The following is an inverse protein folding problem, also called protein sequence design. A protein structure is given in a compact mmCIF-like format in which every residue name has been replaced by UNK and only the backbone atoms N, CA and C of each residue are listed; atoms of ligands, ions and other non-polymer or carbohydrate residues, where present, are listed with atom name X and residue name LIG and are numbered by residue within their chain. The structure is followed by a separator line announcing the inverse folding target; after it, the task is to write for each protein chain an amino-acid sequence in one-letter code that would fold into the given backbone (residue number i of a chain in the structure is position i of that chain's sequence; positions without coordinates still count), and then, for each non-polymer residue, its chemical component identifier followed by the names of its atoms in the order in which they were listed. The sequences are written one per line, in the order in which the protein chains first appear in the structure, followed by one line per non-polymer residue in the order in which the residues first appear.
data_IF_177568930975
#
_entry.id   IF_177568930975
#
_cell.length_a   1.000
_cell.length_b   1.000
_cell.length_c   1.000
_cell.angle_alpha   90.00
_cell.angle_beta   90.00
_cell.angle_gamma   90.00
#
_symmetry.space_group_name_H-M   'P 1'
#
loop_
_entity.id
_entity.type
_entity.pdbx_description
1 polymer ?
#
# COMPACT_ATOMS: atom_id res chain seq x y z
N UNK A 1 29.28 -8.52 -19.38
CA UNK A 1 29.29 -6.91 -18.59
C UNK A 1 28.64 -5.91 -19.23
N UNK A 2 27.64 -5.25 -18.85
CA UNK A 2 26.98 -4.17 -19.95
C UNK A 2 27.63 -3.12 -19.34
N UNK A 3 27.63 -2.35 -21.28
CA UNK A 3 28.65 -0.94 -21.01
C UNK A 3 27.60 0.07 -20.46
N UNK A 4 27.67 0.72 -19.21
CA UNK A 4 27.15 1.79 -18.94
C UNK A 4 26.76 3.31 -20.09
N UNK A 5 28.08 3.57 -20.45
CA UNK A 5 28.03 4.21 -21.69
C UNK A 5 27.60 4.42 -22.86
N UNK A 6 27.19 2.94 -23.36
CA UNK A 6 26.27 2.89 -24.53
C UNK A 6 24.64 2.99 -24.66
N UNK A 7 24.46 3.52 -23.37
CA UNK A 7 22.88 3.05 -23.00
C UNK A 7 22.57 4.69 -22.94
N UNK A 8 21.59 5.25 -24.10
CA UNK A 8 21.31 6.21 -23.92
C UNK A 8 20.28 6.85 -22.44
N UNK A 9 20.17 8.13 -22.36
CA UNK A 9 19.71 8.78 -20.64
C UNK A 9 19.81 7.63 -19.64
N UNK A 10 21.06 6.92 -19.57
CA UNK A 10 21.62 6.49 -18.04
C UNK A 10 21.70 7.29 -17.24
N UNK A 11 20.72 6.93 -15.83
CA UNK A 11 20.38 7.66 -14.98
C UNK A 11 18.93 8.85 -14.32
N UNK A 12 18.66 8.60 -15.97
CA UNK A 12 17.61 9.22 -15.98
C UNK A 12 16.45 9.08 -14.81
N UNK A 13 15.74 7.92 -14.53
CA UNK A 13 15.29 7.54 -13.67
C UNK A 13 15.45 7.98 -12.61
N UNK A 14 16.38 7.36 -12.00
CA UNK A 14 16.96 7.78 -10.92
C UNK A 14 17.18 9.44 -10.27
N UNK A 15 17.46 10.27 -11.16
CA UNK A 15 17.64 11.47 -11.05
C UNK A 15 19.36 11.66 -10.91
N UNK A 16 19.95 10.36 -10.97
CA UNK A 16 21.85 10.40 -10.65
C UNK A 16 22.77 11.16 -11.04
N UNK A 17 23.71 12.03 -10.70
CA UNK A 17 24.53 12.51 -11.23
C UNK A 17 25.76 11.22 -11.74
N UNK A 18 25.55 10.71 -12.74
CA UNK A 18 26.45 9.89 -13.36
C UNK A 18 27.82 10.06 -13.29
N UNK A 19 28.50 11.31 -13.35
CA UNK A 19 29.78 11.74 -13.10
C UNK A 19 29.88 11.71 -11.68
N UNK A 20 29.49 12.35 -10.91
CA UNK A 20 29.58 11.79 -9.51
C UNK A 20 29.61 10.83 -8.50
N UNK A 21 28.43 9.48 -9.23
CA UNK A 21 28.85 8.47 -9.10
C UNK A 21 29.96 7.87 -9.34
N UNK A 22 30.75 8.05 -10.39
CA UNK A 22 31.73 7.49 -11.24
C UNK A 22 33.16 7.97 -10.44
N UNK A 23 32.96 9.45 -10.01
CA UNK A 23 34.18 9.86 -8.62
C UNK A 23 33.94 9.33 -7.25
N UNK A 24 32.57 9.02 -7.23
CA UNK A 24 32.45 8.81 -5.69
C UNK A 24 32.86 7.31 -5.76
N UNK A 25 33.05 6.04 -6.61
CA UNK A 25 33.00 5.01 -6.50
C UNK A 25 34.12 4.20 -5.87
N UNK A 26 34.03 4.49 -4.64
CA UNK A 26 35.03 3.52 -3.57
C UNK A 26 35.04 1.73 -3.59
N UNK A 27 34.58 1.25 -4.92
CA UNK A 27 34.56 0.41 -4.91
C UNK A 27 35.78 -0.43 -5.93
N UNK A 28 36.85 -1.25 -5.42
CA UNK A 28 37.80 -1.68 -5.63
C UNK A 28 37.48 -2.25 -7.41
N UNK A 29 37.64 -1.51 -8.93
CA UNK A 29 37.16 -1.52 -10.08
C UNK A 29 37.82 -3.09 -10.02
N UNK A 30 36.82 -4.01 -10.18
CA UNK A 30 37.11 -5.32 -11.15
C UNK A 30 37.74 -5.09 -12.25
N UNK A 31 39.05 -5.75 -12.63
CA UNK A 31 39.75 -5.48 -13.82
C UNK A 31 39.41 -6.00 -14.90
N UNK A 32 38.11 -6.05 -14.66
CA UNK A 32 37.10 -6.92 -15.59
C UNK A 32 35.79 -5.40 -16.42
N UNK A 33 36.26 -4.32 -15.81
CA UNK A 33 35.19 -3.37 -15.85
C UNK A 33 35.97 -2.12 -16.75
N UNK A 34 35.21 -1.89 -17.07
CA UNK A 34 35.78 -0.17 -18.27
C UNK A 34 35.59 0.66 -17.66
N UNK A 35 34.07 0.41 -17.14
CA UNK A 35 33.52 1.79 -16.28
C UNK A 35 32.87 1.34 -14.83
N UNK A 36 33.08 2.24 -13.54
CA UNK A 36 32.41 1.75 -12.46
C UNK A 36 31.28 1.26 -12.60
N UNK A 37 30.33 1.92 -12.96
CA UNK A 37 28.83 1.67 -13.35
C UNK A 37 28.88 0.44 -14.09
N UNK A 38 29.82 -0.49 -15.31
CA UNK A 38 29.33 -1.01 -15.83
C UNK A 38 28.70 -2.49 -14.52
N UNK A 39 27.38 -3.48 -15.01
CA UNK A 39 27.55 -4.47 -14.94
C UNK A 39 27.13 -5.75 -15.16
N UNK A 40 26.93 -6.33 -14.62
CA UNK A 40 26.77 -8.14 -14.44
C UNK A 40 25.52 -8.69 -15.43
N UNK A 41 25.62 -9.28 -16.69
CA UNK A 41 24.57 -9.46 -17.79
C UNK A 41 24.93 -11.07 -17.53
N UNK A 42 25.97 -11.47 -17.75
CA UNK A 42 26.54 -13.25 -16.78
C UNK A 42 27.54 -13.34 -16.33
N UNK A 43 27.08 -14.00 -15.47
CA UNK A 43 27.90 -14.60 -13.96
C UNK A 43 28.47 -16.04 -14.52
N UNK A 44 30.04 -16.50 -14.36
CA UNK A 44 30.48 -17.28 -14.56
C UNK A 44 30.11 -18.06 -13.26
N UNK A 45 29.68 -19.40 -13.31
CA UNK A 45 28.90 -20.57 -12.00
C UNK A 45 30.17 -20.30 -11.16
N UNK A 46 30.00 -21.30 -9.50
CA UNK A 46 30.80 -21.19 -9.00
C UNK A 46 30.20 -22.90 -8.19
N UNK A 47 31.27 -23.80 -7.61
CA UNK A 47 30.65 -24.81 -8.06
C UNK A 47 29.79 -24.99 -6.20
N UNK A 48 29.08 -25.64 -7.18
CA UNK A 48 27.35 -26.06 -6.13
C UNK A 48 26.42 -24.88 -6.52
N UNK A 49 26.52 -24.06 -7.42
CA UNK A 49 25.46 -22.50 -7.62
C UNK A 49 24.85 -23.63 -9.24
N UNK A 50 23.59 -23.30 -8.92
CA UNK A 50 22.78 -23.68 -10.36
C UNK A 50 23.52 -22.84 -11.87
N UNK A 51 23.63 -23.38 -12.97
CA UNK A 51 24.03 -22.75 -14.13
C UNK A 51 23.54 -23.41 -14.98
N UNK A 52 24.06 -22.46 -16.78
CA UNK A 52 23.68 -22.75 -17.66
C UNK A 52 24.64 -22.70 -18.84
N UNK A 53 24.91 -23.16 -19.89
CA UNK A 53 25.71 -23.48 -20.74
C UNK A 53 25.53 -21.94 -21.76
N UNK A 54 26.40 -21.69 -21.97
CA UNK A 54 26.76 -20.18 -22.86
C UNK A 54 28.15 -20.13 -23.54
N UNK A 55 27.78 -19.70 -24.19
CA UNK A 55 28.81 -18.83 -25.56
C UNK A 55 30.09 -18.90 -24.71
N UNK A 56 29.82 -18.32 -23.27
CA UNK A 56 31.06 -17.77 -22.77
C UNK A 56 31.52 -18.41 -21.60
N UNK A 57 30.70 -19.66 -21.57
CA UNK A 57 31.45 -21.33 -20.54
C UNK A 57 29.55 -21.03 -19.52
N UNK A 58 29.82 -22.30 -18.83
CA UNK A 58 28.73 -22.53 -17.65
C UNK A 58 28.57 -20.77 -16.93
N UNK A 59 27.60 -20.48 -16.28
CA UNK A 59 27.18 -19.64 -15.73
C UNK A 59 25.73 -19.15 -15.61
N UNK A 60 25.43 -18.57 -14.97
CA UNK A 60 24.26 -17.58 -14.44
C UNK A 60 23.95 -16.23 -14.79
N UNK A 61 22.59 -15.93 -14.76
CA UNK A 61 22.20 -14.53 -15.24
C UNK A 61 22.77 -13.64 -13.99
N UNK A 62 22.82 -12.24 -14.19
CA UNK A 62 22.88 -11.11 -13.23
C UNK A 62 21.39 -10.92 -12.69
N UNK A 63 21.28 -10.38 -11.57
CA UNK A 63 19.65 -10.11 -10.97
C UNK A 63 19.05 -9.24 -11.65
N UNK A 64 19.57 -8.03 -12.16
CA UNK A 64 18.90 -6.96 -13.30
C UNK A 64 18.27 -7.76 -14.97
N UNK A 65 18.95 -8.74 -15.48
CA UNK A 65 18.29 -9.44 -16.56
C UNK A 65 17.32 -9.76 -16.24
N UNK A 66 17.05 -10.70 -15.46
CA UNK A 66 16.33 -11.53 -15.07
C UNK A 66 15.10 -11.00 -14.99
N UNK A 67 15.17 -9.95 -14.76
CA UNK A 67 13.56 -8.91 -14.32
C UNK A 67 13.38 -8.82 -16.32
N UNK A 68 14.27 -8.13 -16.12
CA UNK A 68 14.39 -7.44 -18.00
C UNK A 68 13.84 -8.53 -18.50
N UNK A 69 14.36 -10.11 -18.84
CA UNK A 69 13.84 -10.88 -19.94
C UNK A 69 12.15 -11.72 -18.93
N UNK A 70 11.96 -11.87 -17.94
CA UNK A 70 10.70 -11.41 -17.52
C UNK A 70 9.65 -10.98 -17.93
N UNK A 71 9.82 -10.02 -17.62
CA UNK A 71 9.44 -8.97 -17.96
C UNK A 71 8.76 -8.94 -19.81
N UNK A 72 10.03 -8.88 -20.79
CA UNK A 72 9.67 -8.77 -21.93
C UNK A 72 9.18 -10.35 -22.20
N UNK A 73 9.11 -11.26 -21.50
CA UNK A 73 8.33 -12.99 -21.85
C UNK A 73 6.85 -12.60 -21.45
N UNK A 74 6.91 -11.95 -20.34
CA UNK A 74 5.28 -12.47 -19.51
C UNK A 74 4.59 -11.04 -20.05
N UNK A 75 5.55 -9.55 -20.34
CA UNK A 75 4.04 -8.60 -20.32
C UNK A 75 4.55 -7.75 -21.80
N UNK A 76 5.72 -8.65 -22.76
CA UNK A 76 5.88 -7.82 -23.65
C UNK A 76 6.71 -6.26 -23.92
N UNK A 77 7.80 -6.04 -24.84
CA UNK A 77 8.99 -5.20 -24.71
C UNK A 77 8.48 -4.25 -23.72
N UNK A 78 7.25 -3.71 -23.88
CA UNK A 78 6.62 -2.03 -23.71
C UNK A 78 5.41 -2.44 -22.41
N UNK A 79 5.21 -2.08 -21.12
CA UNK A 79 4.28 -2.33 -19.98
C UNK A 79 4.15 -1.43 -20.01
N UNK A 80 2.42 -1.28 -18.97
CA UNK A 80 2.25 -0.07 -18.41
C UNK A 80 3.14 0.40 -17.18
N UNK A 81 2.78 -0.08 -15.87
CA UNK A 81 3.31 -0.31 -14.49
C UNK A 81 4.21 -1.14 -14.31
N UNK A 82 5.30 -0.39 -13.75
CA UNK A 82 6.66 -1.31 -12.50
C UNK A 82 6.73 -0.58 -11.36
N UNK A 83 7.15 -1.59 -10.47
CA UNK A 83 7.05 -1.02 -9.05
C UNK A 83 8.30 -1.70 -8.29
N UNK A 84 8.61 -0.89 -7.54
CA UNK A 84 9.29 -2.06 -6.27
C UNK A 84 9.86 -0.57 -5.07
N UNK A 85 10.65 -1.36 -4.24
CA UNK A 85 10.88 -0.10 -3.04
C UNK A 85 11.71 0.74 -4.11
N UNK A 86 12.25 1.95 -3.07
CA UNK A 86 12.63 3.38 -3.43
C UNK A 86 14.37 2.84 -3.78
N UNK A 87 14.39 1.99 -2.80
CA UNK A 87 16.06 1.70 -3.11
C UNK A 87 16.12 0.97 -4.04
N UNK A 88 15.18 0.35 -4.81
CA UNK A 88 15.31 -0.04 -6.50
C UNK A 88 15.56 0.83 -7.49
N UNK A 89 15.02 1.84 -7.06
CA UNK A 89 14.95 3.22 -8.38
C UNK A 89 16.88 2.39 -8.95
N UNK A 90 17.57 3.21 -8.43
CA UNK A 90 19.31 2.91 -8.61
C UNK A 90 20.25 1.72 -7.84
N UNK A 91 20.50 1.11 -8.45
CA UNK A 91 20.75 0.71 -9.83
C UNK A 91 19.81 -0.19 -10.46
N UNK A 92 18.72 -0.59 -9.92
CA UNK A 92 18.27 -1.85 -10.72
C UNK A 92 17.17 -1.24 -11.53
N UNK A 93 16.68 -0.62 -11.02
CA UNK A 93 15.60 -0.47 -12.41
C UNK A 93 15.97 0.60 -13.61
N UNK A 94 17.20 1.52 -13.34
CA UNK A 94 18.11 1.95 -14.16
C UNK A 94 18.42 0.98 -15.09
N UNK A 95 19.55 0.00 -14.38
CA UNK A 95 20.18 -1.45 -15.32
C UNK A 95 18.97 -1.37 -16.24
N UNK A 96 17.78 -2.20 -15.53
CA UNK A 96 16.53 -2.60 -16.65
C UNK A 96 16.30 -1.59 -17.88
N UNK A 97 16.50 -0.62 -17.67
CA UNK A 97 15.86 0.47 -18.57
C UNK A 97 17.13 0.11 -19.94
N UNK A 98 18.08 0.36 -19.41
CA UNK A 98 19.46 0.27 -20.28
C UNK A 98 19.41 -1.07 -21.07
N UNK A 99 18.94 -2.57 -20.24
CA UNK A 99 19.02 -3.45 -20.88
C UNK A 99 17.79 -3.77 -22.13
N UNK A 100 16.65 -3.32 -21.72
CA UNK A 100 15.71 -3.44 -22.14
C UNK A 100 15.33 -2.52 -23.21
N UNK A 101 15.79 -1.32 -23.43
CA UNK A 101 16.11 -0.08 -24.67
C UNK A 101 17.17 -0.60 -24.87
N UNK A 102 18.53 -1.59 -24.86
CA UNK A 102 19.13 -1.78 -25.66
C UNK A 102 19.24 -2.93 -26.48
N UNK A 103 17.91 -3.66 -26.13
CA UNK A 103 17.65 -4.92 -26.83
C UNK A 103 16.28 -4.99 -27.77
N UNK A 104 16.17 -3.44 -27.12
CA UNK A 104 14.07 -3.51 -28.39
C UNK A 104 14.39 -2.44 -28.25
N UNK A 105 13.65 -1.51 -29.62
CA UNK A 105 13.24 -0.03 -29.90
C UNK A 105 11.79 -0.01 -29.20
N UNK A 106 12.24 1.35 -28.41
CA UNK A 106 11.01 2.06 -27.95
C UNK A 106 10.86 2.02 -26.63
N UNK A 107 9.87 2.67 -25.55
CA UNK A 107 9.95 3.05 -24.10
C UNK A 107 9.86 1.51 -23.87
N UNK A 108 10.59 1.35 -22.34
CA UNK A 108 10.50 -0.05 -21.95
C UNK A 108 9.04 0.32 -20.77
N UNK A 109 9.32 1.30 -20.18
CA UNK A 109 7.88 1.20 -18.91
C UNK A 109 7.24 2.52 -18.98
N UNK A 110 5.75 2.74 -19.38
CA UNK A 110 5.13 3.22 -18.74
C UNK A 110 5.13 4.45 -17.54
N UNK A 111 4.63 3.77 -16.60
CA UNK A 111 4.43 4.52 -15.06
C UNK A 111 5.33 3.59 -14.26
N UNK A 112 6.12 4.22 -13.59
CA UNK A 112 7.25 3.92 -12.48
C UNK A 112 7.05 4.02 -11.07
N UNK A 113 6.06 3.17 -10.22
CA UNK A 113 5.48 3.22 -9.09
C UNK A 113 6.89 2.78 -7.96
N UNK A 114 7.51 3.65 -7.33
CA UNK A 114 8.34 3.51 -6.03
C UNK A 114 7.65 3.52 -4.42
N UNK A 115 7.86 2.51 -3.82
CA UNK A 115 7.44 2.66 -2.17
C UNK A 115 8.60 3.28 -1.36
N UNK A 116 8.16 3.87 -0.44
CA UNK A 116 9.14 4.19 0.48
C UNK A 116 9.57 2.56 1.62
N UNK A 117 10.39 2.80 2.35
CA UNK A 117 10.89 1.72 3.21
C UNK A 117 10.31 1.55 4.34
N UNK A 118 9.78 0.53 4.97
CA UNK A 118 9.50 0.53 5.97
C UNK A 118 10.71 0.34 7.31
N UNK A 119 10.42 1.03 7.53
CA UNK A 119 11.23 1.17 9.66
C UNK A 119 11.19 0.30 10.53
N UNK A 120 11.24 -0.06 10.84
CA UNK A 120 11.21 -0.61 12.16
C UNK A 120 11.85 0.06 13.99
N UNK A 121 10.86 0.81 14.85
CA UNK A 121 10.94 1.64 15.67
C UNK A 121 11.76 2.79 15.22
N UNK A 122 11.96 3.03 14.18
CA UNK A 122 12.76 4.16 12.95
C UNK A 122 14.35 3.34 12.79
N UNK A 123 14.04 2.28 13.14
CA UNK A 123 15.50 1.86 12.60
C UNK A 123 15.30 0.83 11.41
N UNK A 124 16.07 1.01 10.33
CA UNK A 124 15.66 0.18 9.03
C UNK A 124 15.98 -1.73 9.25
N UNK A 125 14.43 -2.05 8.82
CA UNK A 125 13.94 -3.38 8.78
C UNK A 125 15.41 -4.41 8.34
N UNK A 126 15.71 -5.35 8.78
CA UNK A 126 17.05 -6.07 8.52
C UNK A 126 17.44 -7.34 9.13
N UNK A 127 17.60 -8.20 8.39
CA UNK A 127 18.23 -9.84 9.41
C UNK A 127 19.44 -9.38 10.19
N UNK A 128 20.47 -8.59 10.52
CA UNK A 128 21.47 -8.29 10.73
C UNK A 128 20.93 -7.78 12.11
N UNK A 129 20.08 -6.79 12.41
CA UNK A 129 20.01 -6.29 13.27
C UNK A 129 18.41 -7.38 14.06
N UNK A 130 18.19 -8.11 13.93
CA UNK A 130 17.35 -8.96 14.20
C UNK A 130 16.01 -8.29 14.75
N UNK A 131 16.05 -7.38 14.22
CA UNK A 131 14.27 -6.50 14.04
C UNK A 131 13.51 -7.11 12.82
N UNK A 132 13.34 -8.29 12.34
CA UNK A 132 12.51 -8.04 11.08
C UNK A 132 11.62 -9.16 11.27
N UNK A 133 10.56 -8.47 11.29
CA UNK A 133 9.18 -9.03 11.48
C UNK A 133 8.55 -9.12 10.33
N UNK A 134 7.92 -11.03 10.13
CA UNK A 134 7.12 -11.09 8.45
C UNK A 134 5.86 -10.47 9.08
N UNK A 135 5.02 -10.45 7.64
CA UNK A 135 3.68 -10.19 7.50
C UNK A 135 2.88 -11.44 8.50
N UNK A 136 3.11 -12.81 8.17
CA UNK A 136 2.64 -14.03 8.65
C UNK A 136 2.74 -13.67 10.20
N UNK A 137 3.42 -13.15 10.96
CA UNK A 137 4.28 -13.28 12.34
C UNK A 137 2.94 -12.31 13.04
N UNK A 138 3.09 -10.83 11.89
CA UNK A 138 1.98 -9.83 12.22
C UNK A 138 0.43 -10.22 12.12
N UNK A 139 -0.10 -10.94 11.49
CA UNK A 139 -1.25 -11.54 11.09
C UNK A 139 -1.60 -12.29 12.36
N UNK A 140 -0.60 -13.00 13.40
CA UNK A 140 -1.00 -13.82 14.59
C UNK A 140 -1.54 -12.82 15.63
N UNK A 141 -1.60 -10.97 15.43
CA UNK A 141 -1.22 -10.53 16.94
C UNK A 141 -2.68 -9.71 16.16
N UNK A 142 -2.69 -9.17 14.58
CA UNK A 142 -3.39 -8.10 13.93
C UNK A 142 -4.08 -8.75 13.02
N UNK A 143 -5.43 -7.96 12.82
CA UNK A 143 -6.47 -8.52 12.11
C UNK A 143 -5.66 -7.84 10.82
N UNK A 144 -5.75 -8.37 9.15
CA UNK A 144 -4.92 -8.31 8.09
C UNK A 144 -6.05 -6.75 7.85
N UNK A 145 -6.95 -6.31 8.24
CA UNK A 145 -7.30 -5.09 8.04
C UNK A 145 -6.73 -3.66 9.00
N UNK A 146 -6.66 -3.97 9.89
CA UNK A 146 -5.52 -3.14 10.66
C UNK A 146 -3.88 -3.34 9.96
N UNK A 147 -3.64 -4.22 9.75
CA UNK A 147 -2.82 -3.47 8.95
C UNK A 147 -2.76 -3.26 7.26
N UNK A 148 -3.81 -3.25 6.72
CA UNK A 148 -4.26 -2.30 5.72
C UNK A 148 -4.81 -1.14 5.84
N UNK A 149 -5.40 -0.84 6.82
CA UNK A 149 -4.85 1.10 7.05
C UNK A 149 -4.14 1.62 8.07
N UNK A 150 -2.97 0.66 8.35
CA UNK A 150 -2.04 1.00 8.79
C UNK A 150 -1.29 1.59 7.94
N UNK A 151 -0.76 0.95 6.98
CA UNK A 151 -0.04 0.89 5.47
C UNK A 151 -0.52 2.11 4.42
N UNK A 152 -2.07 2.17 4.80
CA UNK A 152 -2.62 3.74 4.19
C UNK A 152 -2.58 5.01 5.13
N UNK A 153 -1.98 4.97 6.48
CA UNK A 153 -1.71 6.09 7.14
C UNK A 153 -1.40 7.22 6.27
N UNK A 154 0.42 6.17 5.86
CA UNK A 154 0.90 7.28 4.97
C UNK A 154 0.86 7.10 3.64
N UNK A 155 1.55 8.21 2.72
CA UNK A 155 1.76 8.07 1.40
C UNK A 155 2.49 6.75 0.69
N UNK A 156 2.15 6.18 0.11
CA UNK A 156 2.99 5.11 0.10
C UNK A 156 4.60 5.20 -0.77
N UNK A 157 4.78 6.11 -1.61
CA UNK A 157 6.40 7.12 -1.44
C UNK A 157 7.14 7.06 -0.28
N UNK A 158 6.41 7.29 0.74
CA UNK A 158 7.11 7.73 2.41
C UNK A 158 7.61 6.90 2.95
N UNK A 159 8.62 6.78 3.50
CA UNK A 159 8.97 5.43 4.49
C UNK A 159 7.99 5.91 5.40
N UNK A 160 7.71 4.79 6.23
CA UNK A 160 6.50 3.99 7.17
C UNK A 160 7.14 3.24 7.91
N UNK A 161 7.18 4.03 9.53
CA UNK A 161 7.69 3.49 10.53
C UNK A 161 6.33 2.95 11.34
N UNK A 162 7.08 0.86 11.24
CA UNK A 162 6.44 0.25 11.90
C UNK A 162 6.60 0.29 13.12
N UNK A 163 5.53 0.40 14.31
CA UNK A 163 5.95 0.74 15.79
C UNK A 163 4.20 -0.42 16.67
N UNK A 164 4.19 -0.76 17.27
CA UNK A 164 3.01 -1.16 18.19
C UNK A 164 2.34 -0.43 18.42
N UNK A 165 2.58 0.82 18.97
CA UNK A 165 1.59 2.17 18.85
C UNK A 165 1.11 2.83 17.62
N UNK A 166 1.69 2.67 16.29
CA UNK A 166 1.07 2.65 15.27
C UNK A 166 -0.15 1.81 14.41
N UNK A 167 0.19 0.50 15.40
CA UNK A 167 -0.57 -0.51 14.92
C UNK A 167 -1.72 -0.42 15.70
N UNK A 168 -1.76 -0.18 16.82
CA UNK A 168 -2.72 0.09 17.68
C UNK A 168 -3.84 1.49 17.72
N UNK A 169 -3.00 2.41 17.24
CA UNK A 169 -3.73 3.58 17.07
C UNK A 169 -4.15 3.30 15.23
N UNK A 170 -3.82 2.52 14.43
CA UNK A 170 -4.38 2.09 13.11
C UNK A 170 -5.81 1.03 13.77
N UNK A 171 -5.86 0.20 14.63
CA UNK A 171 -6.63 -0.38 15.39
C UNK A 171 -7.59 0.44 15.74
N UNK A 172 -7.47 1.64 16.30
CA UNK A 172 -8.42 2.48 17.05
C UNK A 172 -9.08 3.11 16.03
N UNK A 173 -8.28 3.96 15.28
CA UNK A 173 -8.99 4.44 13.81
C UNK A 173 -10.30 3.11 13.39
N UNK A 174 -9.63 1.65 12.79
CA UNK A 174 -10.71 1.28 12.08
C UNK A 174 -11.60 1.26 12.68
N UNK A 175 -11.40 0.91 14.26
CA UNK A 175 -12.69 0.95 14.84
C UNK A 175 -13.88 1.87 15.39
N UNK A 176 -13.08 3.26 15.20
CA UNK A 176 -13.99 4.40 15.10
C UNK A 176 -14.60 4.59 13.80
N UNK A 177 -13.92 3.57 12.26
CA UNK A 177 -14.69 3.87 11.45
C UNK A 177 -15.84 2.75 11.16
N UNK A 178 -15.86 1.61 11.67
CA UNK A 178 -16.72 0.61 11.92
C UNK A 178 -17.88 1.23 12.59
N UNK A 179 -17.93 1.86 14.15
CA UNK A 179 -18.84 1.80 15.02
C UNK A 179 -19.72 2.71 13.80
N UNK A 180 -19.17 3.94 13.10
CA UNK A 180 -20.29 4.36 12.16
C UNK A 180 -20.69 3.89 11.08
N UNK A 181 -20.37 3.01 10.20
CA UNK A 181 -20.71 2.08 9.40
C UNK A 181 -20.80 0.97 9.77
N UNK A 182 -21.49 0.69 11.18
CA UNK A 182 -22.36 -0.39 11.37
C UNK A 182 -23.64 0.13 11.04
N UNK A 183 -24.25 1.61 11.15
CA UNK A 183 -25.45 2.26 10.92
C UNK A 183 -26.08 2.38 9.61
N UNK A 184 -24.99 2.17 8.63
CA UNK A 184 -25.10 1.64 6.93
C UNK A 184 -26.03 1.00 7.01
N UNK A 185 -27.52 1.42 6.52
CA UNK A 185 -28.67 0.93 5.64
C UNK A 185 -29.06 1.48 4.79
N UNK A 186 -30.02 0.78 3.48
CA UNK A 186 -30.09 1.22 2.31
C UNK A 186 -29.48 1.79 1.44
N UNK A 187 -30.23 2.97 0.88
CA UNK A 187 -29.21 3.77 -0.48
C UNK A 187 -27.97 4.92 0.30
N UNK A 188 -27.31 5.41 -0.70
CA UNK A 188 -26.21 6.48 -0.45
C UNK A 188 -27.11 7.37 -0.07
N UNK A 189 -26.59 8.09 1.04
CA UNK A 189 -26.80 9.86 0.62
C UNK A 189 -26.94 10.41 -0.46
N UNK A 190 -28.15 11.27 -0.44
CA UNK A 190 -27.97 12.11 -1.90
C UNK A 190 -26.67 13.17 -1.96
N UNK A 191 -26.03 13.32 -1.13
CA UNK A 191 -24.68 13.73 -0.60
C UNK A 191 -23.61 12.89 -1.25
N UNK A 192 -24.07 11.55 -1.77
CA UNK A 192 -23.07 10.67 -2.05
C UNK A 192 -21.78 11.36 -3.06
N UNK A 193 -22.67 11.92 -4.49
CA UNK A 193 -21.60 12.78 -5.46
C UNK A 193 -20.57 13.21 -5.21
N UNK A 194 -21.12 14.01 -4.26
CA UNK A 194 -19.96 15.10 -3.42
C UNK A 194 -18.48 14.57 -2.44
N UNK A 195 -19.04 13.53 -2.03
CA UNK A 195 -18.10 12.93 -0.67
C UNK A 195 -17.42 11.57 -2.00
N UNK A 196 -17.51 11.28 -3.24
CA UNK A 196 -17.14 10.18 -4.09
C UNK A 196 -16.37 11.51 -4.98
N UNK A 197 -16.39 12.58 -4.96
CA UNK A 197 -15.48 13.76 -5.76
C UNK A 197 -14.51 13.75 -5.23
N UNK A 198 -14.76 14.18 -3.56
CA UNK A 198 -13.65 14.19 -3.42
C UNK A 198 -12.69 13.50 -2.85
N UNK A 199 -13.37 12.28 -2.88
CA UNK A 199 -12.45 10.70 -2.14
C UNK A 199 -11.32 10.58 -3.50
N UNK A 200 -12.22 10.60 -4.58
CA UNK A 200 -11.67 10.42 -6.05
C UNK A 200 -10.27 11.46 -6.25
N UNK A 201 -10.30 12.70 -6.50
CA UNK A 201 -9.72 13.78 -6.00
C UNK A 201 -8.42 13.14 -5.20
N UNK A 202 -8.36 12.90 -4.34
CA UNK A 202 -7.35 12.53 -3.07
C UNK A 202 -6.92 11.15 -4.03
N UNK A 203 -7.73 10.37 -4.18
CA UNK A 203 -6.92 9.03 -4.56
C UNK A 203 -6.37 9.26 -6.21
N UNK A 204 -6.96 10.64 -6.93
CA UNK A 204 -5.97 10.53 -8.67
C UNK A 204 -4.51 11.67 -7.96
N UNK A 205 -4.75 12.24 -7.10
CA UNK A 205 -3.38 12.61 -6.26
C UNK A 205 -1.92 11.89 -6.43
N UNK A 206 -2.05 10.91 -7.18
CA UNK A 206 -0.88 9.55 -6.77
C UNK A 206 -1.19 9.14 -5.71
N UNK A 207 -2.36 8.25 -5.94
CA UNK A 207 -3.20 7.34 -4.47
C UNK A 207 -2.74 7.58 -3.33
N UNK A 208 -3.16 9.36 -3.18
CA UNK A 208 -2.98 9.51 -1.82
C UNK A 208 -3.85 9.24 -0.62
N UNK A 209 -3.82 7.82 -0.34
CA UNK A 209 -4.31 7.24 0.43
C UNK A 209 -4.67 7.85 2.11
N UNK A 210 -3.48 8.83 2.62
CA UNK A 210 -4.26 9.69 3.82
C UNK A 210 -4.77 10.30 3.46
N UNK A 211 -5.37 11.30 2.23
CA UNK A 211 -5.95 12.11 1.99
C UNK A 211 -7.58 11.54 2.03
N UNK A 212 -7.80 10.39 1.51
CA UNK A 212 -8.44 9.50 0.68
C UNK A 212 -9.51 8.88 2.24
N UNK A 213 -8.05 8.70 3.61
CA UNK A 213 -8.81 8.21 4.56
C UNK A 213 -9.19 9.49 5.59
N UNK A 214 -8.45 10.73 5.50
CA UNK A 214 -9.21 11.90 6.12
C UNK A 214 -10.38 12.25 5.25
N UNK A 215 -10.82 12.46 4.00
CA UNK A 215 -12.23 12.16 3.83
C UNK A 215 -13.49 11.38 4.19
N UNK A 216 -13.08 9.59 4.97
CA UNK A 216 -13.70 8.68 5.43
C UNK A 216 -13.79 9.08 6.96
N UNK A 217 -12.41 9.94 7.95
CA UNK A 217 -13.35 10.81 9.26
C UNK A 217 -13.73 11.73 8.85
N UNK A 218 -13.46 12.75 7.75
CA UNK A 218 -14.81 13.57 7.99
C UNK A 218 -16.26 13.47 7.82
N UNK A 219 -16.41 12.16 6.59
CA UNK A 219 -17.75 11.60 6.62
C UNK A 219 -17.89 10.91 7.89
N UNK A 220 -17.14 10.22 8.91
CA UNK A 220 -17.70 9.84 10.05
C UNK A 220 -17.89 10.29 11.12
N UNK A 221 -17.37 12.04 11.12
CA UNK A 221 -17.78 12.82 11.72
C UNK A 221 -19.00 13.47 11.49
N UNK A 222 -19.52 13.75 10.31
CA UNK A 222 -20.79 14.27 10.00
C UNK A 222 -21.63 13.01 10.09
N UNK A 223 -21.40 11.98 9.79
CA UNK A 223 -22.83 10.57 10.47
C UNK A 223 -23.20 11.31 12.17
N UNK A 224 -22.06 11.12 13.07
CA UNK A 224 -22.16 11.28 14.10
C UNK A 224 -22.89 12.48 14.65
N UNK A 225 -23.05 13.74 13.66
CA UNK A 225 -23.27 14.56 14.28
C UNK A 225 -25.09 14.46 13.57
N UNK A 226 -25.19 13.74 12.54
CA UNK A 226 -26.75 14.13 11.89
C UNK A 226 -27.12 12.81 12.32
N UNK A 227 -27.08 12.16 13.05
CA UNK A 227 -27.20 10.67 13.60
C UNK A 227 -28.22 11.25 14.97
N UNK A 228 -28.23 12.86 15.48
CA UNK A 228 -29.31 12.87 16.96
C UNK A 228 -30.58 13.58 15.75
N UNK A 229 -29.94 14.13 15.20
CA UNK A 229 -31.23 15.07 13.95
C UNK A 229 -32.04 14.23 13.13
N UNK A 230 -31.00 13.29 12.56
CA UNK A 230 -31.74 12.78 11.59
C UNK A 230 -31.22 11.66 11.23
N UNK A 231 -31.62 10.57 11.93
CA UNK A 231 -31.37 9.19 11.54
C UNK A 231 -30.95 8.86 10.21
N UNK A 232 -31.99 8.74 9.16
CA UNK A 232 -31.97 8.19 8.42
C UNK A 232 -31.22 8.56 7.29
N UNK A 233 -30.60 10.12 7.19
CA UNK A 233 -29.63 10.74 6.67
C UNK A 233 -28.27 9.78 7.32
N UNK A 234 -28.21 9.42 8.63
CA UNK A 234 -26.97 9.19 8.68
C UNK A 234 -26.82 8.12 8.50
N UNK A 235 -27.73 7.67 8.59
CA UNK A 235 -27.59 5.69 7.79
C UNK A 235 -27.71 5.88 6.07
N UNK A 236 -27.63 6.72 5.96
CA UNK A 236 -27.37 7.20 4.28
C UNK A 236 -25.91 7.27 4.12
N UNK A 237 -25.76 8.03 4.98
CA UNK A 237 -24.10 8.91 4.88
C UNK A 237 -23.34 7.85 5.28
N UNK A 238 -23.76 6.83 6.09
CA UNK A 238 -22.67 5.63 6.28
C UNK A 238 -23.19 4.56 5.12
N UNK A 239 -23.58 4.38 4.81
CA UNK A 239 -24.30 3.69 3.08
C UNK A 239 -22.91 4.15 2.14
N UNK A 240 -23.15 5.47 2.37
CA UNK A 240 -22.23 6.18 1.18
C UNK A 240 -20.49 6.16 1.90
N UNK A 241 -19.98 6.08 2.62
CA UNK A 241 -18.43 5.85 3.73
C UNK A 241 -18.72 4.44 2.94
N UNK A 242 -19.31 3.59 3.25
CA UNK A 242 -19.19 2.15 3.32
C UNK A 242 -18.80 1.52 2.15
N UNK A 243 -18.98 2.29 0.77
CA UNK A 243 -18.88 2.03 -0.66
C UNK A 243 -17.75 2.73 -0.52
N UNK A 244 -17.11 4.23 -0.48
CA UNK A 244 -15.91 4.79 -0.52
C UNK A 244 -15.11 3.82 0.05
N UNK A 245 -15.58 3.09 1.45
CA UNK A 245 -13.98 2.25 2.15
C UNK A 245 -14.10 0.93 1.74
N UNK A 246 -14.96 0.44 1.11
CA UNK A 246 -14.43 -0.81 -0.08
C UNK A 246 -13.86 -0.45 -1.19
N UNK A 247 -13.72 0.47 -1.93
CA UNK A 247 -12.35 0.86 -3.36
C UNK A 247 -11.02 0.46 -2.15
N UNK A 248 -11.01 0.78 -0.87
CA UNK A 248 -9.86 0.77 -0.34
C UNK A 248 -9.93 -0.75 0.24
N UNK A 249 -10.10 -1.85 0.06
CA UNK A 249 -10.93 -2.84 0.92
C UNK A 249 -10.95 -2.80 2.67
N UNK A 250 -11.75 -1.70 2.81
CA UNK A 250 -11.80 -1.49 4.30
C UNK A 250 -13.42 -1.76 4.56
N UNK A 251 -13.46 -2.61 5.48
CA UNK A 251 -14.80 -2.93 6.14
C UNK A 251 -15.02 -4.08 5.23
N UNK A 252 -14.36 -5.39 5.10
CA UNK A 252 -14.42 -5.99 4.60
C UNK A 252 -15.04 -7.57 5.65
N UNK A 253 -15.30 -6.88 6.89
CA UNK A 253 -15.96 -7.44 8.54
C UNK A 253 -17.41 -7.37 8.51
N UNK A 254 -18.48 -8.41 9.18
CA UNK A 254 -19.50 -7.63 9.65
C UNK A 254 -19.29 -6.65 10.76
N UNK A 255 -19.89 -5.71 10.63
CA UNK A 255 -18.89 -4.53 11.57
C UNK A 255 -19.87 -4.64 13.12
N UNK A 256 -20.76 -5.42 13.42
CA UNK A 256 -20.95 -6.20 14.87
C UNK A 256 -20.33 -6.98 15.04
N UNK A 257 -19.91 -7.96 14.87
CA UNK A 257 -18.63 -9.29 14.92
C UNK A 257 -17.02 -8.37 14.74
N UNK A 258 -17.03 -7.44 14.04
CA UNK A 258 -15.99 -6.93 14.37
C UNK A 258 -15.58 -5.67 15.57
N UNK A 259 -17.13 -4.90 16.16
CA UNK A 259 -17.16 -4.25 17.55
C UNK A 259 -17.01 -5.48 18.45
N UNK A 260 -17.50 -6.72 18.61
CA UNK A 260 -17.77 -7.70 19.92
C UNK A 260 -16.64 -7.95 19.70
N UNK A 261 -15.25 -8.06 18.65
CA UNK A 261 -13.94 -9.34 18.61
C UNK A 261 -13.10 -8.29 19.04
N UNK A 262 -13.20 -6.94 19.16
CA UNK A 262 -12.30 -5.77 19.73
C UNK A 262 -12.32 -5.57 21.52
N UNK A 263 -10.77 -5.72 21.61
CA UNK A 263 -11.17 -5.57 23.66
C UNK A 263 -10.87 -4.24 23.68
N UNK A 264 -10.92 -2.90 22.84
CA UNK A 264 -10.59 -1.67 22.93
C UNK A 264 -12.11 -0.84 23.18
N UNK A 265 -12.72 -2.10 23.27
CA UNK A 265 -14.58 -1.40 23.31
C UNK A 265 -15.26 -1.22 24.80
N UNK A 266 -14.33 -2.04 25.49
CA UNK A 266 -15.14 -2.19 26.83
C UNK A 266 -14.74 -1.24 27.58
N UNK A 267 -13.83 -0.27 26.73
CA UNK A 267 -13.80 1.07 27.64
C UNK A 267 -14.15 2.31 27.28
N UNK A 268 -14.64 2.71 26.34
CA UNK A 268 -15.70 3.83 25.40
C UNK A 268 -17.04 4.33 25.50
N UNK A 269 -17.18 5.52 25.48
CA UNK A 269 -18.37 5.74 25.87
C UNK A 269 -18.99 5.87 24.85
N UNK A 270 -18.70 5.22 23.45
CA UNK A 270 -19.36 5.32 22.14
C UNK A 270 -20.01 3.62 22.21
N UNK A 271 -19.67 2.88 23.05
CA UNK A 271 -20.16 0.84 22.81
C UNK A 271 -21.63 1.62 23.28
N UNK A 272 -22.24 2.50 24.52
CA UNK A 272 -23.07 2.69 25.29
C UNK A 272 -24.30 2.97 24.53
N UNK A 273 -23.83 4.27 23.07
CA UNK A 273 -24.57 4.50 22.04
C UNK A 273 -25.06 3.43 20.41
N UNK A 274 -24.26 2.80 20.21
CA UNK A 274 -23.87 1.77 19.97
C UNK A 274 -24.88 0.49 19.95
N UNK A 275 -24.71 -0.15 21.26
CA UNK A 275 -25.77 -0.49 21.49
C UNK A 275 -27.18 -0.68 22.32
N UNK A 276 -27.47 0.93 22.13
CA UNK A 276 -28.78 0.88 22.48
C UNK A 276 -29.42 1.76 21.15
N UNK A 277 -28.91 2.09 20.14
CA UNK A 277 -30.14 1.82 18.59
C UNK A 277 -30.47 0.92 18.44
N UNK A 278 -29.98 -0.52 18.56
CA UNK A 278 -31.31 -1.67 18.67
C UNK A 278 -32.15 -1.99 19.57
N UNK A 279 -31.52 -1.85 20.62
CA UNK A 279 -32.46 -1.79 21.80
C UNK A 279 -33.85 -0.76 21.76
N UNK A 280 -33.84 0.65 21.32
CA UNK A 280 -34.35 1.89 20.66
C UNK A 280 -35.38 1.34 19.53
N UNK A 281 -34.75 0.89 18.34
CA UNK A 281 -35.86 0.56 17.49
C UNK A 281 -36.35 -0.81 17.71
N UNK A 282 -35.78 -1.46 18.64
CA UNK A 282 -37.22 -2.92 19.34
C UNK A 282 -38.59 -2.36 20.32
N UNK A 283 -37.86 -1.43 21.05
CA UNK A 283 -38.53 -0.95 21.95
C UNK A 283 -40.14 0.24 21.39
N UNK A 284 -39.24 0.76 20.35
CA UNK A 284 -40.56 2.03 19.48
C UNK A 284 -41.24 0.43 18.69
N UNK A 285 -40.79 -0.45 18.17
CA UNK A 285 -41.82 -1.48 17.18
C UNK A 285 -42.36 -1.79 18.07
N UNK A 286 -42.25 -2.16 19.64
CA UNK A 286 -43.50 -3.01 20.47
C UNK A 286 -43.80 -1.84 21.14
N UNK A 287 -43.65 -0.56 21.07
CA UNK A 287 -44.59 0.45 21.56
C UNK A 287 -45.61 1.11 20.13
N UNK A 288 -45.25 0.63 19.26
CA UNK A 288 -45.83 0.98 18.08
C UNK A 288 -47.29 -0.25 17.88
N UNK A 289 -47.10 -1.48 18.40
CA UNK A 289 -47.98 -2.39 18.13
C UNK A 289 -48.69 -2.66 19.93
N UNK A 290 -48.27 -1.93 20.43
CA UNK A 290 -49.20 -2.23 21.93
C UNK A 290 -50.21 -0.57 21.53
N UNK A 291 -50.10 0.75 20.97
CA UNK A 291 -51.29 1.16 20.67
C UNK A 291 -52.43 1.18 19.31
N UNK A 292 -51.61 0.30 18.66
CA UNK A 292 -52.77 -0.32 17.79
C UNK A 292 -53.67 -1.67 18.01
N UNK A 293 -53.38 -1.91 19.31
CA UNK A 293 -54.45 -3.33 20.03
C UNK A 293 -55.76 -2.38 21.11
N UNK A 294 -55.55 -1.33 21.36
CA UNK A 294 -56.77 -1.00 21.78
C UNK A 294 -57.52 0.44 21.15
#
# INVERSE_FOLDING_TARGET
MFATETARDYGKLSGQNIEALRSGARVSVNAEKHNPLDFVLWKAAKAGEPCWDSPWGPGRPGGHIECSAMNSYHLGTHFDIHGGGSDLIFPHHENEIAQSTSAHDGPYVNYWMHTGMVTVEQEKMSKSLNNFLTLRDMLQQYDGEVLRLFYMTGHYRKPLNFSRDNLDAARSSLTRLYSVCSLACGSPSAQHEQWQARFQQAMNDDFNTPKALAVLFDLARLINQTLISDPDEAAALAATQKQLANLLRLFCRVPGQWLQSNPLLDQSPLNITAARVPQRRASRQNHGLASAAA
#
